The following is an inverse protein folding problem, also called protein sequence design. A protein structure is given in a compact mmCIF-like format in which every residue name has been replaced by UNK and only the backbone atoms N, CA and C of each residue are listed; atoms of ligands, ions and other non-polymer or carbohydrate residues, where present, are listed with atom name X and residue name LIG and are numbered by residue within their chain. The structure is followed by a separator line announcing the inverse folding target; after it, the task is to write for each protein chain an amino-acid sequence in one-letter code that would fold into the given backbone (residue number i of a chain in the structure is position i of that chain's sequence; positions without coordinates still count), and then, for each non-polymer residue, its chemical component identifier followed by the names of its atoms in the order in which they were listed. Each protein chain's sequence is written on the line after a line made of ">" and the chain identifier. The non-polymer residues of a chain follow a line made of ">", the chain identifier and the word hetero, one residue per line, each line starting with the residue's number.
data_IF_226105695044
#
_entry.id   IF_226105695044
#
_cell.length_a   1.000
_cell.length_b   1.000
_cell.length_c   1.000
_cell.angle_alpha   90.00
_cell.angle_beta   90.00
_cell.angle_gamma   90.00
#
_symmetry.space_group_name_H-M   'P 1'
#
loop_
_entity.id
_entity.type
_entity.pdbx_description
1 polymer ?
#
# COMPACT_ATOMS: atom_id res chain seq x y z
N UNK A 1 -80.70 1.13 -24.43
CA UNK A 1 -79.60 2.01 -23.86
C UNK A 1 -78.21 1.26 -23.50
N UNK A 2 -77.38 1.30 -24.08
CA UNK A 2 -76.16 0.71 -24.18
C UNK A 2 -75.06 0.77 -22.92
N UNK A 3 -74.88 -0.03 -22.42
CA UNK A 3 -73.60 0.38 -21.39
C UNK A 3 -72.40 -0.23 -21.65
N UNK A 4 -71.56 0.79 -21.95
CA UNK A 4 -70.25 0.14 -22.46
C UNK A 4 -69.13 -0.32 -21.48
N UNK A 5 -68.95 -1.46 -21.39
CA UNK A 5 -67.63 -2.33 -20.61
C UNK A 5 -67.06 -2.06 -20.70
N UNK A 6 -65.83 -1.34 -19.60
CA UNK A 6 -64.50 -1.06 -19.93
C UNK A 6 -63.26 -2.09 -19.76
N UNK A 7 -62.17 -2.37 -20.90
CA UNK A 7 -61.22 -3.25 -20.77
C UNK A 7 -60.47 -2.68 -19.84
N UNK A 8 -60.09 -3.01 -19.00
CA UNK A 8 -58.83 -2.30 -18.31
C UNK A 8 -57.84 -2.93 -18.45
N UNK A 9 -56.69 -2.40 -19.25
CA UNK A 9 -55.39 -3.35 -19.34
C UNK A 9 -54.46 -3.09 -18.16
N UNK A 10 -53.59 -3.81 -17.75
CA UNK A 10 -53.22 -4.18 -16.49
C UNK A 10 -52.09 -4.22 -17.72
N UNK A 11 -50.93 -2.81 -17.56
CA UNK A 11 -49.99 -3.16 -18.13
C UNK A 11 -48.44 -3.18 -17.08
N UNK A 12 -48.00 -4.21 -17.32
CA UNK A 12 -46.71 -4.57 -16.43
C UNK A 12 -45.56 -4.15 -16.39
N UNK A 13 -45.42 -3.43 -16.15
CA UNK A 13 -43.88 -2.45 -16.45
C UNK A 13 -42.72 -3.58 -15.77
N UNK A 14 -41.99 -3.71 -17.20
CA UNK A 14 -40.87 -4.33 -16.51
C UNK A 14 -39.99 -3.42 -15.85
N UNK A 15 -39.24 -3.39 -14.97
CA UNK A 15 -38.57 -2.84 -14.06
C UNK A 15 -36.49 -3.30 -14.05
N UNK A 16 -35.75 -2.93 -15.64
CA UNK A 16 -34.85 -2.78 -15.90
C UNK A 16 -34.22 -2.49 -14.51
N UNK A 17 -32.92 -3.20 -13.92
CA UNK A 17 -32.48 -3.04 -12.81
C UNK A 17 -30.61 -3.32 -14.04
N UNK A 18 -30.60 -1.91 -13.79
CA UNK A 18 -29.17 -0.98 -14.32
C UNK A 18 -28.35 -2.25 -13.24
N UNK A 19 -27.47 -2.74 -13.73
CA UNK A 19 -26.44 -2.89 -12.12
C UNK A 19 -25.02 -2.13 -13.03
N UNK A 20 -25.28 -1.20 -12.44
CA UNK A 20 -23.76 -0.52 -12.43
C UNK A 20 -22.70 -1.37 -11.65
N UNK A 21 -22.00 -1.23 -12.75
CA UNK A 21 -20.09 -1.73 -12.52
C UNK A 21 -19.56 -0.47 -11.88
N UNK A 22 -20.18 -0.73 -10.28
CA UNK A 22 -18.59 0.34 -9.90
C UNK A 22 -17.38 -0.28 -9.90
N UNK A 23 -16.32 0.70 -10.55
CA UNK A 23 -15.22 0.48 -10.69
C UNK A 23 -14.43 0.14 -9.41
N UNK A 24 -14.21 -0.89 -8.72
CA UNK A 24 -13.42 -0.66 -7.88
C UNK A 24 -12.68 0.49 -7.75
N UNK A 25 -12.24 1.12 -7.18
CA UNK A 25 -10.79 1.96 -7.10
C UNK A 25 -9.69 1.57 -6.63
N UNK A 26 -9.00 1.23 -7.69
CA UNK A 26 -7.93 0.58 -7.24
C UNK A 26 -6.73 1.67 -6.88
N UNK A 27 -5.70 1.88 -5.92
CA UNK A 27 -4.81 2.40 -5.50
C UNK A 27 -3.59 2.39 -5.88
N UNK A 28 -3.45 4.19 -6.97
CA UNK A 28 -3.02 4.19 -8.31
C UNK A 28 -1.84 3.78 -7.48
N UNK A 29 -1.38 3.49 -6.58
CA UNK A 29 0.01 3.39 -6.02
C UNK A 29 -0.24 2.06 -5.03
N UNK A 30 0.75 1.17 -4.64
CA UNK A 30 0.81 0.11 -3.46
C UNK A 30 2.29 0.04 -2.99
N UNK A 31 2.11 -0.31 -1.98
CA UNK A 31 3.48 -0.85 -0.94
C UNK A 31 3.23 -2.09 -0.40
N UNK A 32 3.37 -3.16 -0.74
CA UNK A 32 3.53 -4.51 0.20
C UNK A 32 4.01 -5.50 0.97
N UNK A 33 4.22 -5.89 1.49
CA UNK A 33 5.81 -6.53 2.22
C UNK A 33 5.48 -8.32 2.33
N UNK A 34 6.78 -8.41 2.34
CA UNK A 34 6.80 -9.82 3.48
C UNK A 34 7.69 -9.65 4.65
N UNK A 35 7.30 -10.70 5.36
CA UNK A 35 7.70 -10.17 7.13
C UNK A 35 9.14 -11.53 7.48
N UNK A 36 9.82 -11.15 7.63
CA UNK A 36 10.61 -12.40 8.36
C UNK A 36 11.29 -12.35 10.01
N UNK A 37 10.79 -13.41 10.20
CA UNK A 37 11.86 -13.38 11.72
C UNK A 37 12.64 -13.95 11.71
N UNK A 38 14.13 -13.42 12.70
CA UNK A 38 15.66 -13.97 12.66
C UNK A 38 15.50 -14.19 14.10
N UNK A 39 14.34 -14.03 15.33
CA UNK A 39 14.51 -14.32 16.41
C UNK A 39 14.88 -13.35 17.79
N UNK A 40 14.93 -13.57 18.66
CA UNK A 40 14.83 -12.77 19.94
C UNK A 40 14.27 -11.66 19.37
N UNK A 41 13.38 -11.24 18.92
CA UNK A 41 12.45 -9.73 18.93
C UNK A 41 13.07 -9.31 17.52
N UNK A 42 13.88 -9.46 16.81
CA UNK A 42 14.24 -9.27 15.48
C UNK A 42 13.73 -9.76 14.07
N UNK A 43 13.29 -8.57 13.50
CA UNK A 43 12.02 -8.91 12.43
C UNK A 43 12.70 -7.91 11.13
N UNK A 44 12.77 -8.60 10.14
CA UNK A 44 12.84 -8.25 8.67
C UNK A 44 11.60 -8.02 7.57
N UNK A 45 11.27 -6.98 7.20
CA UNK A 45 10.36 -6.37 6.23
C UNK A 45 10.72 -6.08 4.46
N UNK A 46 10.45 -6.98 3.79
CA UNK A 46 10.93 -7.06 2.45
C UNK A 46 9.80 -6.24 1.66
N UNK A 47 10.24 -4.75 1.16
CA UNK A 47 8.84 -4.32 0.50
C UNK A 47 9.00 -4.82 -1.19
N UNK A 48 7.72 -4.13 -1.68
CA UNK A 48 7.59 -4.26 -3.03
C UNK A 48 6.45 -3.16 -2.89
N UNK A 49 6.84 -2.12 -4.10
CA UNK A 49 6.48 -0.91 -4.54
C UNK A 49 5.99 -1.28 -5.87
N UNK A 50 5.10 -1.10 -5.96
CA UNK A 50 3.85 -1.17 -7.19
C UNK A 50 3.06 0.84 -7.80
N UNK A 51 3.56 0.77 -9.18
CA UNK A 51 3.09 1.98 -9.68
C UNK A 51 2.22 1.47 -10.50
N UNK A 52 0.94 1.23 -10.15
CA UNK A 52 -0.27 0.74 -10.23
C UNK A 52 -0.89 1.75 -11.89
N UNK A 53 -0.79 3.16 -11.56
CA UNK A 53 -1.72 3.69 -12.15
C UNK A 53 -1.32 5.29 -12.48
N UNK A 54 -0.21 5.51 -11.60
CA UNK A 54 -0.04 6.95 -11.63
C UNK A 54 0.82 7.15 -12.82
N UNK A 55 0.65 8.55 -13.32
CA UNK A 55 1.10 9.27 -14.90
C UNK A 55 2.49 9.66 -14.26
N UNK A 56 2.78 9.81 -13.57
CA UNK A 56 4.52 10.02 -13.01
C UNK A 56 5.24 9.17 -12.38
N UNK A 57 6.74 8.64 -12.69
CA UNK A 57 6.88 7.40 -12.32
C UNK A 57 7.33 7.68 -10.77
N UNK A 58 6.93 6.64 -9.70
CA UNK A 58 7.52 6.93 -8.55
C UNK A 58 9.14 6.74 -8.28
N UNK A 59 9.35 8.13 -7.85
CA UNK A 59 10.67 8.61 -7.15
C UNK A 59 11.15 8.12 -5.58
N UNK A 60 10.14 8.16 -4.82
CA UNK A 60 10.34 8.41 -3.84
C UNK A 60 9.49 7.64 -2.86
N UNK A 61 9.74 7.30 -1.95
CA UNK A 61 8.33 6.63 -1.12
C UNK A 61 8.83 6.83 0.48
N UNK A 62 8.40 6.60 1.69
CA UNK A 62 8.26 6.91 2.85
C UNK A 62 7.51 5.86 3.65
N UNK A 63 8.32 4.91 4.33
CA UNK A 63 7.51 4.18 5.68
C UNK A 63 7.96 4.84 6.75
N UNK A 64 6.31 4.92 7.37
CA UNK A 64 6.62 5.60 8.79
C UNK A 64 6.45 3.80 10.11
N UNK A 65 7.33 4.11 11.11
CA UNK A 65 7.66 3.38 12.22
C UNK A 65 7.01 3.88 13.26
N UNK A 66 5.87 3.46 13.55
CA UNK A 66 5.75 4.05 15.16
C UNK A 66 6.74 3.81 16.21
N UNK A 67 6.62 4.95 16.49
CA UNK A 67 7.85 5.06 18.15
C UNK A 67 7.57 4.48 19.26
N UNK A 68 6.72 3.90 19.41
CA UNK A 68 6.25 2.94 20.49
C UNK A 68 6.36 1.14 20.71
N UNK A 69 6.03 0.97 18.94
CA UNK A 69 6.53 -0.33 18.58
C UNK A 69 7.41 -1.03 17.86
N UNK A 70 8.52 0.12 17.56
CA UNK A 70 10.12 -0.52 16.29
C UNK A 70 11.02 0.41 16.97
N UNK A 71 12.02 0.03 17.13
CA UNK A 71 12.92 0.38 17.22
C UNK A 71 14.45 -0.25 16.75
N UNK A 72 15.53 0.49 16.42
CA UNK A 72 16.66 -0.27 16.12
C UNK A 72 16.80 -0.22 14.70
N UNK A 73 16.15 0.36 13.80
CA UNK A 73 15.82 0.26 12.04
C UNK A 73 17.54 0.27 12.05
N UNK A 74 17.46 -0.80 10.95
CA UNK A 74 18.93 -1.08 10.10
C UNK A 74 18.41 -0.88 8.49
N UNK A 75 18.88 -0.48 7.62
CA UNK A 75 18.72 -0.72 6.45
C UNK A 75 19.59 -1.99 5.64
N UNK A 76 18.91 -2.68 5.26
CA UNK A 76 18.74 -4.26 5.13
C UNK A 76 18.81 -4.24 3.14
N UNK A 77 18.28 -3.55 2.52
CA UNK A 77 18.02 -3.57 0.89
C UNK A 77 19.37 -4.25 0.42
N UNK A 78 19.32 -5.11 -0.10
CA UNK A 78 20.97 -5.75 -1.12
C UNK A 78 21.05 -5.28 -2.64
N UNK A 79 21.93 -5.24 -3.15
CA UNK A 79 22.70 -5.01 -4.83
C UNK A 79 22.38 -5.52 -5.02
N UNK A 80 21.46 -5.27 -6.45
CA UNK A 80 21.97 -4.04 -6.92
C UNK A 80 21.22 -2.92 -6.65
N UNK A 81 19.94 -3.10 -5.53
CA UNK A 81 18.63 -2.56 -5.62
C UNK A 81 18.83 -1.06 -4.72
N UNK A 82 20.16 -1.41 -3.52
CA UNK A 82 20.52 -0.48 -2.81
C UNK A 82 21.67 0.28 -3.21
N UNK A 83 22.15 0.10 -4.64
CA UNK A 83 23.14 0.79 -5.81
C UNK A 83 22.01 2.10 -6.25
N UNK A 84 21.31 1.22 -6.51
CA UNK A 84 20.32 2.15 -7.63
C UNK A 84 19.31 3.35 -6.71
N UNK A 85 19.01 2.97 -5.42
CA UNK A 85 18.35 3.97 -4.76
C UNK A 85 19.28 4.55 -3.80
N UNK A 86 18.44 5.98 -3.22
CA UNK A 86 19.33 6.49 -2.12
C UNK A 86 18.64 6.23 -1.11
N UNK A 87 18.92 5.35 -0.09
CA UNK A 87 18.12 5.25 1.20
C UNK A 87 18.50 5.53 2.58
N UNK A 88 17.86 5.97 3.28
CA UNK A 88 18.11 6.40 4.81
C UNK A 88 16.73 6.13 5.66
N UNK A 89 17.29 5.36 6.79
CA UNK A 89 16.67 5.52 7.85
C UNK A 89 16.27 5.85 9.04
N UNK A 90 15.94 6.96 9.98
CA UNK A 90 15.54 7.75 10.84
C UNK A 90 15.26 6.71 11.72
N UNK A 91 15.86 6.67 12.82
CA UNK A 91 14.79 6.08 14.02
C UNK A 91 14.10 6.90 15.23
N UNK A 92 12.87 6.44 15.09
CA UNK A 92 12.25 6.79 16.07
C UNK A 92 12.43 6.97 17.77
N UNK A 93 11.90 8.05 17.89
CA UNK A 93 12.47 8.95 18.80
C UNK A 93 11.06 8.85 20.27
N UNK A 94 11.04 7.48 20.79
CA UNK A 94 10.10 7.94 21.89
C UNK A 94 9.70 8.95 22.82
N UNK A 95 10.84 9.40 23.62
CA UNK A 95 11.10 10.61 23.97
C UNK A 95 10.36 12.26 23.80
N UNK A 96 10.32 12.18 22.33
CA UNK A 96 9.46 12.81 21.68
C UNK A 96 8.37 12.52 21.14
N UNK A 97 7.97 11.28 21.44
CA UNK A 97 6.47 11.02 20.86
C UNK A 97 6.67 11.06 18.97
N UNK A 98 7.92 10.81 18.27
CA UNK A 98 8.32 11.47 16.74
C UNK A 98 8.82 9.78 16.38
N UNK A 99 7.74 9.26 15.75
CA UNK A 99 8.22 8.01 14.42
C UNK A 99 9.41 8.21 13.29
N UNK A 100 9.93 6.74 13.58
CA UNK A 100 11.14 6.55 12.62
C UNK A 100 10.29 6.70 11.15
N UNK A 101 11.53 6.74 10.34
CA UNK A 101 11.23 6.62 8.71
C UNK A 101 12.24 5.64 8.31
N UNK A 102 11.75 4.90 7.35
CA UNK A 102 12.38 4.69 6.02
C UNK A 102 12.07 5.56 5.11
N UNK A 103 13.10 6.02 4.27
CA UNK A 103 12.78 6.50 2.78
C UNK A 103 14.06 6.22 1.65
N UNK A 104 13.53 6.36 0.40
CA UNK A 104 14.02 5.77 -0.68
C UNK A 104 13.31 6.97 -1.71
N UNK A 105 14.78 6.98 -2.06
CA UNK A 105 14.88 8.23 -3.28
C UNK A 105 15.55 7.91 -4.67
N UNK A 106 15.06 8.09 -5.81
CA UNK A 106 15.55 7.28 -7.30
C UNK A 106 15.85 8.92 -7.69
N UNK A 107 16.92 8.92 -8.53
CA UNK A 107 17.79 10.48 -8.17
C UNK A 107 17.64 10.26 -10.34
N UNK A 108 16.85 9.43 -10.66
CA UNK A 108 16.97 9.48 -12.13
C UNK A 108 16.01 8.30 -12.65
N UNK A 109 14.86 8.61 -13.41
CA UNK A 109 13.86 7.68 -13.81
C UNK A 109 13.04 7.47 -12.79
N UNK A 110 12.33 6.08 -12.17
CA UNK A 110 11.49 5.73 -11.68
C UNK A 110 10.44 4.37 -11.68
N UNK A 111 9.52 3.85 -10.63
CA UNK A 111 8.66 3.08 -11.02
C UNK A 111 7.96 3.63 -11.75
N UNK A 112 7.41 3.26 -13.29
CA UNK A 112 6.73 3.73 -14.47
C UNK A 112 5.19 3.09 -14.11
N UNK A 113 4.69 3.47 -14.66
CA UNK A 113 3.18 3.06 -14.64
C UNK A 113 2.68 1.65 -15.06
N UNK A 114 1.93 0.48 -14.32
CA UNK A 114 2.16 -0.33 -14.50
C UNK A 114 3.19 -1.48 -14.33
N UNK A 115 4.76 -0.80 -13.31
CA UNK A 115 5.66 -1.40 -13.22
C UNK A 115 5.79 -1.60 -11.51
N UNK A 116 6.48 -2.80 -11.21
CA UNK A 116 7.24 -2.61 -9.69
C UNK A 116 8.65 -2.84 -9.52
N UNK A 117 8.95 -2.39 -7.98
CA UNK A 117 10.16 -2.74 -7.66
C UNK A 117 10.15 -3.65 -6.44
N UNK A 118 11.05 -4.18 -5.64
CA UNK A 118 10.66 -5.19 -4.75
C UNK A 118 11.78 -5.73 -4.24
N UNK A 119 12.52 -5.66 -2.91
CA UNK A 119 13.52 -5.88 -2.56
C UNK A 119 14.28 -4.91 -1.70
N UNK A 120 13.68 -3.82 -1.28
CA UNK A 120 13.64 -2.68 -0.47
C UNK A 120 13.27 -2.91 0.87
N UNK A 121 14.44 -3.38 1.85
CA UNK A 121 14.29 -3.86 3.28
C UNK A 121 15.13 -2.99 3.86
N UNK A 122 13.87 -3.10 5.45
CA UNK A 122 14.36 -2.81 6.79
C UNK A 122 14.30 -4.11 7.91
N UNK A 123 15.02 -3.77 8.69
CA UNK A 123 14.98 -4.76 9.74
C UNK A 123 15.06 -4.12 11.29
N UNK A 124 14.31 -4.14 11.75
CA UNK A 124 13.87 -3.76 13.31
C UNK A 124 14.20 -4.46 14.36
N UNK A 125 13.66 -4.15 15.62
CA UNK A 125 13.63 -4.72 16.86
C UNK A 125 11.82 -3.97 17.19
N UNK A 126 11.71 -5.18 17.26
CA UNK A 126 9.42 -5.34 17.65
C UNK A 126 9.27 -5.41 19.17
N UNK A 127 8.63 -4.15 19.88
CA UNK A 127 8.09 -4.19 21.25
C UNK A 127 7.03 -4.18 21.30
N UNK A 128 6.22 -4.56 20.44
CA UNK A 128 4.47 -4.99 20.79
C UNK A 128 4.61 -6.29 20.92
N UNK A 129 2.84 -6.52 21.14
CA UNK A 129 2.84 -8.16 21.22
C UNK A 129 2.23 -8.52 19.84
N UNK A 130 2.67 -9.80 19.71
CA UNK A 130 2.10 -10.29 18.39
C UNK A 130 3.05 -10.31 17.84
N UNK A 131 2.66 -10.23 16.15
CA UNK A 131 3.44 -9.85 14.75
C UNK A 131 3.26 -8.61 14.53
N UNK A 132 5.15 -7.53 14.08
CA UNK A 132 4.48 -6.12 13.24
C UNK A 132 3.41 -6.46 12.63
N UNK A 133 3.05 -5.07 11.96
CA UNK A 133 1.97 -5.27 10.74
C UNK A 133 1.01 -4.72 11.28
#
# INVERSE_FOLDING_TARGET
>A
MRGAGRISLILFTLLLTTVSAESLAVDPATISYDLTAFGGGRWRYDYDVTNVSLADPIREFTIWFDHSLYQDLVLATPDPLAADWSELVVQPAPSLHDDGFYDALKMSGGITAGAHVGGFAVEFDWLGAGLPG
#
